data_IF_492720022639
#
_entry.id   IF_492720022639
#
_cell.length_a   1.000
_cell.length_b   1.000
_cell.length_c   1.000
_cell.angle_alpha   90.00
_cell.angle_beta   90.00
_cell.angle_gamma   90.00
#
_symmetry.space_group_name_H-M   'P 1'
#
loop_
_entity.id
_entity.type
_entity.pdbx_description
1 polymer ?
#
# COMPACT_ATOMS: atom_id res chain seq x y z
N UNK A 1 5.12 2.21 1.15
CA UNK A 1 5.82 2.91 0.14
C UNK A 1 6.46 1.76 -0.77
N UNK A 2 6.76 2.31 -2.14
CA UNK A 2 6.98 1.82 -3.25
C UNK A 2 8.48 1.68 -3.57
N UNK A 3 9.00 0.59 -3.78
CA UNK A 3 10.55 1.73 -4.60
C UNK A 3 10.59 1.24 -6.19
N UNK A 4 10.94 1.81 -6.61
CA UNK A 4 10.77 2.50 -8.14
C UNK A 4 12.36 2.00 -8.39
N UNK A 5 12.76 0.88 -9.48
CA UNK A 5 13.98 0.83 -9.40
C UNK A 5 14.41 0.97 -10.89
N UNK A 6 14.77 1.71 -11.76
CA UNK A 6 15.20 2.12 -13.09
C UNK A 6 16.88 2.56 -12.91
N UNK A 7 17.56 2.19 -14.14
CA UNK A 7 18.64 2.76 -14.58
C UNK A 7 18.29 4.19 -15.00
N UNK A 8 17.32 4.28 -15.46
CA UNK A 8 16.96 5.61 -16.05
C UNK A 8 16.85 6.62 -15.27
N UNK A 9 17.17 7.81 -14.80
CA UNK A 9 16.46 8.97 -14.05
C UNK A 9 15.08 9.21 -14.67
N UNK A 10 15.25 9.33 -15.25
CA UNK A 10 13.79 9.78 -16.17
C UNK A 10 12.58 8.84 -16.01
N UNK A 11 12.79 7.84 -16.49
CA UNK A 11 11.61 7.01 -15.86
C UNK A 11 11.17 6.80 -14.06
N UNK A 12 12.26 6.58 -13.39
CA UNK A 12 12.12 6.87 -12.41
C UNK A 12 11.29 8.36 -11.68
N UNK A 13 11.72 9.21 -12.50
CA UNK A 13 10.99 10.92 -12.14
C UNK A 13 9.81 10.51 -13.18
N UNK A 14 9.13 10.15 -13.88
CA UNK A 14 8.07 9.82 -14.16
C UNK A 14 7.59 9.43 -13.36
N UNK A 15 7.60 8.12 -13.06
CA UNK A 15 6.61 7.47 -12.27
C UNK A 15 6.59 7.30 -10.87
N UNK A 16 7.81 8.29 -10.13
CA UNK A 16 7.74 9.11 -8.51
C UNK A 16 6.36 10.35 -8.99
N UNK A 17 6.53 10.63 -9.78
CA UNK A 17 5.39 12.14 -10.18
C UNK A 17 4.04 11.53 -10.84
N UNK A 18 4.00 10.30 -10.95
CA UNK A 18 2.78 9.62 -11.54
C UNK A 18 1.84 9.09 -9.55
N UNK A 19 3.44 7.99 -8.42
CA UNK A 19 2.83 7.99 -7.65
C UNK A 19 2.19 8.76 -6.51
N UNK A 20 3.28 10.07 -6.32
CA UNK A 20 2.70 11.35 -5.68
C UNK A 20 1.40 12.04 -6.45
N UNK A 21 0.56 11.67 -7.46
CA UNK A 21 0.03 12.35 -7.54
C UNK A 21 -1.69 10.93 -7.40
N UNK A 22 -0.82 9.95 -6.96
CA UNK A 22 -1.68 9.04 -6.31
C UNK A 22 -2.00 9.30 -4.77
N UNK A 23 -1.38 10.17 -4.14
CA UNK A 23 -0.89 10.09 -3.26
C UNK A 23 -0.21 9.22 -2.25
N UNK A 24 0.29 7.93 -3.29
CA UNK A 24 1.31 7.27 -2.71
C UNK A 24 3.15 7.35 -2.03
N UNK A 25 3.18 7.34 -1.64
CA UNK A 25 4.70 7.49 -1.23
C UNK A 25 5.48 5.95 -2.07
N UNK A 26 6.57 6.73 -2.74
CA UNK A 26 7.25 5.81 -3.40
C UNK A 26 8.99 6.46 -3.56
N UNK A 27 10.33 5.11 -3.75
CA UNK A 27 11.40 5.98 -3.85
C UNK A 27 12.00 5.37 -4.92
N UNK A 28 12.40 6.32 -5.84
CA UNK A 28 13.40 6.09 -7.01
C UNK A 28 14.93 5.85 -6.42
N UNK A 29 15.39 5.03 -6.99
CA UNK A 29 16.15 4.02 -6.80
C UNK A 29 17.18 4.15 -8.36
N UNK A 30 18.60 3.77 -8.41
CA UNK A 30 18.98 3.28 -9.04
C UNK A 30 19.44 1.69 -9.16
N UNK A 31 20.18 0.38 -10.07
CA UNK A 31 19.63 -0.40 -9.72
C UNK A 31 21.11 -0.80 -8.42
N UNK A 32 21.87 0.30 -8.56
CA UNK A 32 23.24 -0.35 -7.72
C UNK A 32 22.80 0.61 -5.99
N UNK A 33 22.33 1.41 -6.44
CA UNK A 33 21.78 1.79 -4.98
C UNK A 33 20.38 1.24 -4.59
N UNK A 34 20.02 0.10 -5.83
CA UNK A 34 18.82 -0.33 -4.45
C UNK A 34 19.44 -1.66 -4.15
N UNK A 35 20.91 -2.24 -4.92
CA UNK A 35 21.57 -3.38 -4.27
C UNK A 35 21.97 -3.38 -2.69
N UNK A 36 22.58 -2.16 -2.58
CA UNK A 36 23.07 -1.51 -1.64
C UNK A 36 21.92 -1.39 -0.30
N UNK A 37 20.98 -0.81 -0.64
CA UNK A 37 19.74 -1.19 0.31
C UNK A 37 19.17 -2.18 0.62
N UNK A 38 19.20 -2.93 -0.05
CA UNK A 38 18.43 -4.76 -0.02
C UNK A 38 19.66 -5.68 1.10
N UNK A 39 20.65 -5.11 0.67
CA UNK A 39 22.12 -5.99 1.06
C UNK A 39 22.12 -5.36 3.10
N UNK A 40 21.58 -4.20 3.51
CA UNK A 40 21.81 -3.20 4.91
C UNK A 40 20.07 -3.13 5.36
N UNK A 41 19.27 -3.59 4.51
CA UNK A 41 18.03 -2.88 4.75
C UNK A 41 17.46 -4.35 6.05
N UNK A 42 16.96 -3.40 7.26
CA UNK A 42 16.43 -4.04 8.38
C UNK A 42 14.75 -4.88 8.36
N UNK A 43 14.67 -6.04 8.83
CA UNK A 43 13.37 -6.54 8.76
C UNK A 43 12.32 -5.77 9.32
N UNK A 44 12.33 -4.37 9.69
CA UNK A 44 11.46 -3.59 9.72
C UNK A 44 11.50 -2.24 8.43
N UNK A 45 12.55 -2.51 7.64
CA UNK A 45 12.27 -1.28 6.67
C UNK A 45 11.62 -2.33 5.37
N UNK A 46 12.15 -3.72 5.66
CA UNK A 46 11.40 -4.35 4.61
C UNK A 46 9.92 -4.75 4.83
N UNK A 47 9.19 -4.97 5.85
CA UNK A 47 7.94 -5.14 6.25
C UNK A 47 7.06 -3.56 5.94
N UNK A 48 7.72 -2.50 6.31
CA UNK A 48 7.37 -1.22 5.71
C UNK A 48 7.16 -1.06 4.21
N UNK A 49 7.71 -1.86 3.24
CA UNK A 49 7.85 -1.78 1.62
C UNK A 49 6.22 -2.87 1.25
N UNK A 50 5.46 -1.86 0.55
CA UNK A 50 4.31 -2.55 0.05
C UNK A 50 4.04 -2.79 -1.49
N UNK A 51 5.53 -2.82 -2.28
CA UNK A 51 6.02 -3.22 -3.55
C UNK A 51 6.89 -2.52 -3.98
N UNK A 52 7.81 -3.67 -5.02
CA UNK A 52 8.74 -3.23 -5.99
C UNK A 52 8.18 -3.16 -7.62
N UNK A 53 8.81 -2.39 -7.82
CA UNK A 53 8.67 -2.12 -9.76
C UNK A 53 9.77 -2.12 -10.13
N UNK A 54 10.31 -3.19 -10.69
CA UNK A 54 11.75 -3.08 -11.34
C UNK A 54 11.42 -2.78 -12.96
N UNK A 55 12.50 -2.03 -12.87
CA UNK A 55 12.51 -0.80 -14.52
C UNK A 55 13.37 -2.48 -15.46
N UNK A 56 13.38 -1.86 -16.46
CA UNK A 56 13.91 -2.77 -17.61
C UNK A 56 16.01 -2.37 -17.64
N UNK A 57 16.25 -3.44 -16.56
CA UNK A 57 17.90 -3.58 -16.33
C UNK A 57 18.30 -4.49 -16.74
N UNK A 58 19.52 -4.95 -17.22
CA UNK A 58 19.84 -6.42 -17.10
C UNK A 58 19.84 -7.26 -15.86
N UNK A 59 20.47 -6.66 -14.16
CA UNK A 59 20.42 -7.89 -13.39
C UNK A 59 18.32 -7.90 -12.42
N UNK A 60 17.89 -7.14 -13.59
CA UNK A 60 16.36 -7.34 -12.62
C UNK A 60 16.11 -8.52 -12.06
N UNK A 61 16.43 -9.81 -13.02
CA UNK A 61 15.85 -10.63 -12.46
C UNK A 61 16.92 -11.34 -11.13
N UNK A 62 18.26 -11.07 -10.88
CA UNK A 62 18.62 -11.24 -9.68
C UNK A 62 18.42 -10.27 -8.57
N UNK A 63 17.98 -9.05 -9.02
CA UNK A 63 16.79 -8.42 -7.94
C UNK A 63 16.22 -9.11 -7.20
N UNK A 64 14.87 -9.35 -8.13
CA UNK A 64 14.42 -10.00 -7.90
C UNK A 64 14.17 -10.93 -7.13
N UNK A 65 15.20 -12.02 -7.06
CA UNK A 65 15.45 -12.94 -6.29
C UNK A 65 16.10 -12.28 -5.20
N UNK A 66 16.82 -11.53 -4.81
CA UNK A 66 17.27 -11.26 -3.67
C UNK A 66 16.36 -10.44 -2.93
N UNK A 67 15.16 -9.80 -3.21
CA UNK A 67 13.99 -9.52 -2.53
C UNK A 67 13.09 -10.64 -1.98
N UNK A 68 12.93 -11.64 -3.15
CA UNK A 68 12.08 -12.33 -2.56
C UNK A 68 12.75 -13.58 -1.50
N UNK A 69 13.89 -13.47 -1.01
CA UNK A 69 14.73 -14.13 0.33
C UNK A 69 14.41 -13.67 1.25
N UNK A 70 13.27 -12.01 1.15
CA UNK A 70 13.67 -11.30 2.61
C UNK A 70 12.38 -10.51 2.23
N UNK A 71 11.27 -10.59 1.28
CA UNK A 71 10.36 -9.77 1.69
C UNK A 71 9.08 -10.60 0.73
N UNK A 72 7.90 -10.58 0.96
CA UNK A 72 6.65 -11.17 0.19
C UNK A 72 5.98 -10.17 -0.32
N UNK A 73 6.57 -9.04 -0.05
CA UNK A 73 5.91 -7.71 -0.81
C UNK A 73 5.73 -8.08 -2.34
N UNK A 74 4.89 -7.26 -3.24
CA UNK A 74 4.84 -7.99 -4.83
C UNK A 74 5.56 -6.61 -5.16
N UNK A 75 6.04 -7.97 -6.29
CA UNK A 75 7.31 -7.88 -7.62
C UNK A 75 7.04 -7.18 -8.98
N UNK A 76 6.82 -6.46 -9.30
CA UNK A 76 6.13 -5.97 -10.77
C UNK A 76 7.25 -5.55 -11.37
N UNK A 77 7.89 -6.32 -12.51
CA UNK A 77 8.53 -5.94 -13.69
C UNK A 77 8.04 -4.96 -14.51
N UNK A 78 8.22 -3.96 -15.52
CA UNK A 78 8.17 -3.04 -16.13
C UNK A 78 8.75 -2.94 -17.42
N UNK A 79 8.65 -3.58 -18.10
CA UNK A 79 9.24 -3.74 -19.45
C UNK A 79 8.95 -2.83 -20.74
N UNK A 80 9.77 -2.81 -21.47
CA UNK A 80 10.29 -2.02 -22.91
C UNK A 80 9.48 -2.54 -23.80
N UNK A 81 9.51 -4.12 -23.94
CA UNK A 81 9.51 -4.65 -25.12
C UNK A 81 9.17 -6.12 -24.34
N UNK A 82 7.42 -6.66 -25.40
CA UNK A 82 7.34 -8.09 -25.33
C UNK A 82 8.26 -9.41 -25.23
N UNK A 83 8.51 -10.25 -24.49
CA UNK A 83 9.59 -11.12 -24.99
C UNK A 83 8.72 -12.06 -23.62
N UNK A 84 8.67 -13.08 -24.20
CA UNK A 84 8.25 -14.50 -23.40
C UNK A 84 9.22 -15.04 -22.45
N UNK A 85 10.26 -15.42 -23.51
CA UNK A 85 11.76 -16.01 -23.19
C UNK A 85 11.70 -15.09 -21.39
N UNK A 86 12.06 -13.31 -21.64
CA UNK A 86 12.10 -12.57 -20.86
C UNK A 86 11.42 -12.93 -19.55
N UNK A 87 10.22 -12.78 -20.21
CA UNK A 87 9.34 -13.22 -18.75
C UNK A 87 9.14 -14.09 -17.95
N UNK A 88 9.30 -15.49 -18.85
CA UNK A 88 9.35 -17.14 -18.33
C UNK A 88 10.56 -16.06 -16.63
N UNK A 89 12.03 -16.07 -17.58
CA UNK A 89 13.25 -15.83 -16.65
C UNK A 89 12.09 -15.07 -15.66
N UNK A 90 11.97 -14.17 -16.36
CA UNK A 90 11.41 -12.91 -14.53
C UNK A 90 10.36 -13.55 -13.25
N UNK A 91 9.58 -14.56 -14.09
CA UNK A 91 8.69 -15.15 -13.26
C UNK A 91 9.27 -16.57 -12.57
N UNK A 92 10.20 -16.79 -13.23
CA UNK A 92 11.22 -17.99 -12.37
C UNK A 92 12.24 -17.11 -10.93
N UNK A 93 12.48 -16.04 -11.28
CA UNK A 93 13.11 -15.39 -10.44
C UNK A 93 12.17 -14.51 -9.24
N UNK A 94 11.06 -14.87 -9.42
CA UNK A 94 10.04 -14.67 -7.89
C UNK A 94 9.15 -13.13 -8.44
N UNK A 95 9.20 -12.64 -9.49
CA UNK A 95 8.07 -11.67 -10.07
C UNK A 95 7.03 -11.87 -10.06
N UNK A 96 6.14 -11.09 -9.38
CA UNK A 96 4.95 -11.43 -9.48
C UNK A 96 3.84 -10.82 -10.83
N UNK A 97 4.24 -10.37 -11.51
CA UNK A 97 4.06 -10.09 -12.57
C UNK A 97 4.34 -8.69 -13.56
N UNK A 98 4.51 -8.53 -14.95
CA UNK A 98 5.38 -8.11 -16.46
C UNK A 98 4.32 -7.21 -16.78
N UNK A 99 4.22 -5.68 -16.50
CA UNK A 99 3.66 -5.13 -17.45
C UNK A 99 4.70 -4.37 -18.73
N UNK A 100 3.91 -4.19 -19.56
CA UNK A 100 4.39 -3.33 -20.88
C UNK A 100 3.93 -1.91 -20.71
N UNK A 101 6.10 -1.03 -20.74
CA UNK A 101 5.14 0.22 -20.96
C UNK A 101 4.37 1.02 -22.15
N UNK A 102 3.47 1.55 -22.40
CA UNK A 102 3.56 2.76 -21.24
C UNK A 102 2.14 2.42 -20.06
N UNK A 103 2.30 2.11 -18.91
CA UNK A 103 1.69 1.60 -17.68
C UNK A 103 1.05 2.61 -16.93
N UNK A 104 -0.49 3.16 -16.85
CA UNK A 104 -0.84 4.03 -16.16
C UNK A 104 -0.44 3.62 -14.47
N UNK A 105 0.04 4.30 -13.27
CA UNK A 105 0.31 4.12 -12.00
C UNK A 105 -0.82 3.38 -11.52
N UNK A 106 -2.44 3.99 -11.59
CA UNK A 106 -3.68 3.34 -11.25
C UNK A 106 -3.39 1.59 -11.31
N UNK A 107 -3.05 1.40 -13.02
CA UNK A 107 -2.73 0.08 -13.04
C UNK A 107 -2.00 -0.65 -12.01
N UNK A 108 -0.52 -0.22 -11.52
CA UNK A 108 -0.05 -0.99 -10.91
C UNK A 108 -0.41 -0.95 -9.23
N UNK A 109 -0.67 -0.07 -9.21
CA UNK A 109 -1.39 -0.13 -7.55
C UNK A 109 -2.61 -1.16 -7.75
N UNK A 110 -3.29 -0.78 -8.80
CA UNK A 110 -4.78 -2.28 -8.70
C UNK A 110 -3.72 -3.86 -8.52
N UNK A 111 -3.14 -4.29 -9.23
CA UNK A 111 -2.18 -5.20 -9.42
C UNK A 111 -1.31 -5.86 -8.57
N UNK A 112 -0.33 -4.55 -7.53
CA UNK A 112 -0.05 -5.14 -6.16
C UNK A 112 -0.98 -5.68 -5.18
N UNK A 113 -2.08 -4.69 -5.11
CA UNK A 113 -3.18 -4.99 -4.20
C UNK A 113 -3.70 -6.25 -4.81
N UNK A 114 -3.96 -6.46 -5.86
CA UNK A 114 -4.71 -8.29 -5.96
C UNK A 114 -3.11 -9.12 -5.88
N UNK A 115 -1.86 -8.64 -5.79
CA UNK A 115 -0.97 -9.94 -5.43
C UNK A 115 -0.87 -9.63 -3.92
N UNK A 116 -1.45 -8.59 -3.04
CA UNK A 116 -1.18 -8.97 -1.57
C UNK A 116 -2.27 -10.23 -1.17
N UNK A 117 -3.27 -9.40 -1.73
CA UNK A 117 -4.67 -10.60 -1.67
C UNK A 117 -4.84 -11.79 -1.84
N UNK A 118 -3.99 -12.37 -2.75
CA UNK A 118 -3.60 -13.36 -3.19
C UNK A 118 -2.57 -13.84 -1.87
N UNK A 119 -1.33 -13.34 -1.35
CA UNK A 119 -0.58 -13.50 -0.71
C UNK A 119 -1.27 -13.90 0.78
N UNK A 120 -1.87 -13.29 1.32
CA UNK A 120 -2.79 -12.73 2.50
C UNK A 120 -3.64 -13.62 2.48
N UNK A 121 -4.44 -14.20 1.68
CA UNK A 121 -5.39 -14.89 1.43
C UNK A 121 -4.98 -16.30 1.38
N UNK A 122 -4.27 -16.92 0.79
CA UNK A 122 -3.41 -17.96 0.28
C UNK A 122 -3.51 -18.58 2.32
N UNK A 123 -2.55 -17.43 2.99
CA UNK A 123 -2.66 -18.12 4.63
C UNK A 123 -3.79 -18.72 5.40
N UNK A 124 -4.59 -18.25 4.32
CA UNK A 124 -6.42 -18.37 5.47
C UNK A 124 -6.99 -19.77 5.07
N UNK A 125 -6.30 -20.54 3.90
CA UNK A 125 -6.85 -21.20 3.58
C UNK A 125 -6.29 -22.70 3.08
N UNK A 126 -5.65 -23.03 4.78
CA UNK A 126 -5.16 -24.11 4.81
C UNK A 126 -6.09 -25.05 5.64
N UNK A 127 -7.29 -25.67 5.54
CA UNK A 127 -7.99 -27.01 6.16
C UNK A 127 -9.03 -26.38 5.79
N UNK A 128 -9.65 -27.79 5.29
CA UNK A 128 -10.94 -28.26 4.67
C UNK A 128 -11.18 -29.55 5.33
N UNK A 129 -11.36 -29.04 6.74
CA UNK A 129 -12.08 -30.03 7.79
C UNK A 129 -12.47 -28.77 9.49
N UNK A 130 -13.61 -28.81 9.49
CA UNK A 130 -13.85 -27.75 10.46
C UNK A 130 -14.01 -28.29 12.00
N UNK A 131 -13.43 -27.07 12.59
CA UNK A 131 -13.82 -26.77 13.75
C UNK A 131 -12.85 -25.59 14.11
N UNK A 132 -13.51 -24.79 14.42
CA UNK A 132 -12.94 -23.05 14.60
C UNK A 132 -12.09 -23.46 15.93
N UNK A 133 -10.50 -23.49 16.34
CA UNK A 133 -10.18 -23.19 17.14
C UNK A 133 -10.27 -22.10 17.84
N UNK A 134 -10.65 -22.21 19.15
CA UNK A 134 -10.03 -21.25 19.97
C UNK A 134 -9.22 -20.46 20.20
N UNK A 135 -9.10 -19.31 20.34
CA UNK A 135 -7.82 -18.20 20.09
C UNK A 135 -6.81 -18.53 21.34
N UNK A 136 -5.42 -18.71 21.30
CA UNK A 136 -4.51 -18.65 22.02
C UNK A 136 -4.76 -17.50 22.75
N UNK A 137 -4.91 -17.68 25.02
CA UNK A 137 -4.51 -16.44 24.98
C UNK A 137 -3.34 -16.04 25.46
N UNK A 138 -3.47 -14.59 24.12
CA UNK A 138 -2.38 -13.02 24.27
C UNK A 138 -2.34 -12.94 22.93
N UNK A 139 -3.32 -13.54 21.96
CA UNK A 139 -3.61 -12.50 20.31
C UNK A 139 -4.49 -11.09 20.83
N UNK A 140 -3.90 -10.13 19.96
CA UNK A 140 -5.14 -8.93 20.11
C UNK A 140 -6.89 -9.52 19.93
N UNK A 141 -7.50 -9.66 20.18
CA UNK A 141 -8.47 -9.63 19.92
C UNK A 141 -9.52 -9.22 18.68
N UNK A 142 -10.36 -9.83 18.16
CA UNK A 142 -10.82 -9.47 16.87
C UNK A 142 -11.43 -8.14 16.54
N UNK A 143 -10.16 -7.43 15.53
CA UNK A 143 -9.93 -6.21 15.10
C UNK A 143 -11.49 -5.55 15.32
N UNK A 144 -11.84 -5.40 16.08
CA UNK A 144 -13.58 -4.59 16.82
C UNK A 144 -13.79 -3.55 15.33
N UNK A 145 -12.89 -3.04 15.07
CA UNK A 145 -13.31 -1.78 13.58
C UNK A 145 -12.74 -3.10 12.31
N UNK A 146 -13.31 -3.08 11.30
CA UNK A 146 -13.46 -3.78 9.98
C UNK A 146 -13.58 -2.78 8.71
N UNK A 147 -12.74 -2.51 8.11
CA UNK A 147 -12.67 -1.50 6.80
C UNK A 147 -12.64 -2.25 5.49
N UNK A 148 -13.94 -1.68 4.95
CA UNK A 148 -13.98 -2.53 3.49
C UNK A 148 -13.23 -1.43 2.51
N UNK A 149 -12.73 -1.98 0.71
CA UNK A 149 -12.34 -1.33 0.09
C UNK A 149 -12.77 -1.47 -0.99
N UNK A 150 -13.86 -1.66 -0.64
CA UNK A 150 -14.70 -1.74 -2.44
C UNK A 150 -16.25 -0.32 -2.05
N UNK A 151 -16.19 0.27 -1.11
CA UNK A 151 -17.42 1.63 -1.33
C UNK A 151 -17.99 1.06 -0.55
N UNK A 152 -18.19 -0.40 0.37
CA UNK A 152 -19.25 -0.68 1.88
C UNK A 152 -18.88 0.10 2.72
N UNK A 153 -19.63 0.75 3.93
CA UNK A 153 -18.95 1.38 4.83
C UNK A 153 -18.19 0.39 5.83
N UNK A 154 -17.89 0.61 6.75
CA UNK A 154 -17.14 -0.44 7.66
C UNK A 154 -17.78 -0.29 8.45
N UNK A 155 -17.54 -1.91 9.32
CA UNK A 155 -17.89 -2.27 10.78
C UNK A 155 -17.75 -2.02 11.89
N UNK A 156 -17.97 -1.49 12.67
CA UNK A 156 -17.48 -2.16 14.46
C UNK A 156 -18.33 -3.16 15.28
N UNK A 157 -17.94 -3.88 15.20
CA UNK A 157 -18.02 -5.15 16.15
C UNK A 157 -19.21 -5.90 15.77
N UNK A 158 -18.93 -5.92 14.17
CA UNK A 158 -20.02 -6.57 13.00
C UNK A 158 -20.87 -5.56 12.97
N UNK A 159 -20.93 -4.34 13.75
CA UNK A 159 -22.25 -3.37 13.49
C UNK A 159 -21.75 -1.58 12.38
N UNK A 160 -22.62 -1.92 11.24
CA UNK A 160 -22.22 -1.16 10.16
C UNK A 160 -22.18 0.22 10.82
N UNK A 161 -21.06 1.25 10.31
CA UNK A 161 -20.75 2.91 10.71
C UNK A 161 -21.07 3.32 9.73
N UNK A 162 -22.24 3.92 9.17
CA UNK A 162 -22.45 4.98 8.38
C UNK A 162 -21.95 6.34 7.81
N UNK A 163 -21.12 6.21 7.23
CA UNK A 163 -19.74 7.41 6.46
C UNK A 163 -20.15 7.89 5.65
N UNK A 164 -20.28 9.53 5.64
CA UNK A 164 -20.21 10.13 4.45
C UNK A 164 -18.89 9.66 3.49
N UNK A 165 -18.95 9.74 2.35
CA UNK A 165 -18.53 9.02 1.45
C UNK A 165 -16.58 9.66 1.65
N UNK A 166 -16.71 10.64 2.31
CA UNK A 166 -15.37 11.71 1.95
C UNK A 166 -14.67 10.76 3.58
N UNK A 167 -15.41 11.09 4.70
CA UNK A 167 -14.71 10.43 5.66
C UNK A 167 -14.24 9.11 5.71
N UNK A 168 -15.09 8.08 4.76
CA UNK A 168 -14.95 6.37 4.47
C UNK A 168 -13.68 6.76 3.31
N UNK A 169 -13.54 7.42 2.47
CA UNK A 169 -12.89 7.19 1.49
C UNK A 169 -11.03 7.68 2.57
N UNK A 170 -11.40 9.07 3.58
CA UNK A 170 -10.01 8.84 4.44
C UNK A 170 -9.99 8.10 5.51
N UNK A 171 -10.66 7.42 5.94
CA UNK A 171 -10.36 6.21 6.68
C UNK A 171 -10.27 4.93 6.19
N UNK A 172 -10.11 4.85 4.98
CA UNK A 172 -9.46 3.81 3.61
C UNK A 172 -8.18 4.02 3.32
N UNK A 173 -8.15 5.26 3.43
CA UNK A 173 -6.46 5.47 2.96
C UNK A 173 -5.90 5.80 4.06
N UNK A 174 -6.37 5.93 5.41
CA UNK A 174 -5.54 5.83 6.95
C UNK A 174 -4.66 4.47 7.29
N UNK A 175 -6.33 3.50 7.07
CA UNK A 175 -6.01 2.12 7.32
C UNK A 175 -4.92 1.61 6.48
N UNK A 176 -5.26 1.39 4.90
CA UNK A 176 -3.92 1.16 3.82
C UNK A 176 -2.20 1.93 4.51
N UNK A 177 -2.60 2.83 4.89
CA UNK A 177 -1.34 3.45 5.53
C UNK A 177 -1.54 3.17 7.06
N UNK A 178 -1.50 2.11 7.62
CA UNK A 178 -1.31 1.93 9.05
C UNK A 178 -0.27 1.95 9.28
N UNK A 179 0.20 2.49 10.63
CA UNK A 179 1.15 2.47 11.22
C UNK A 179 2.51 3.79 10.90
N UNK A 180 1.83 3.83 9.67
CA UNK A 180 2.32 5.48 9.12
C UNK A 180 1.89 6.78 9.10
N UNK A 181 2.75 7.55 9.06
CA UNK A 181 2.26 8.96 9.38
C UNK A 181 2.20 8.96 7.78
N UNK A 182 0.49 10.03 7.63
CA UNK A 182 -0.24 10.44 6.20
C UNK A 182 0.27 12.07 6.61
N UNK A 183 0.93 12.80 5.82
CA UNK A 183 0.50 14.34 5.70
C UNK A 183 -0.22 14.98 5.28
N UNK A 184 -0.97 16.19 5.38
CA UNK A 184 -2.76 16.28 5.11
C UNK A 184 -2.13 16.69 3.32
N UNK A 185 -1.21 16.94 2.91
CA UNK A 185 -1.03 16.72 1.42
C UNK A 185 -1.53 15.67 0.97
N UNK A 186 -0.84 14.92 1.52
CA UNK A 186 -1.14 13.21 0.77
C UNK A 186 -2.20 12.55 0.86
N UNK A 187 -3.17 13.66 2.47
CA UNK A 187 -4.82 12.89 2.35
C UNK A 187 -5.19 13.30 1.27
N UNK A 188 -5.36 14.70 1.20
CA UNK A 188 -6.07 15.57 0.09
C UNK A 188 -5.80 14.73 -0.90
N UNK A 189 -4.81 14.65 -1.14
CA UNK A 189 -4.27 14.21 -2.84
C UNK A 189 -4.90 12.93 -3.14
N UNK A 190 -4.84 11.80 -1.98
CA UNK A 190 -5.24 11.01 -2.15
C UNK A 190 -7.01 10.18 -2.21
N UNK A 191 -7.99 11.98 -1.34
CA UNK A 191 -9.13 11.62 -1.28
C UNK A 191 -9.68 12.60 -2.13
N UNK A 192 -9.65 13.43 -2.33
CA UNK A 192 -10.09 14.88 -3.09
C UNK A 192 -9.44 14.47 -4.70
N UNK A 193 -8.21 13.64 -4.92
CA UNK A 193 -7.99 13.75 -6.22
C UNK A 193 -7.46 15.60 -6.87
N UNK A 194 -6.37 15.39 -8.05
CA UNK A 194 -5.90 16.64 -8.65
C UNK A 194 -7.00 17.28 -9.28
N UNK A 195 -8.78 16.85 -9.44
CA UNK A 195 -9.27 17.26 -9.82
C UNK A 195 -10.93 18.18 -9.30
N UNK A 196 -10.55 18.14 -7.96
CA UNK A 196 -11.43 19.38 -7.25
C UNK A 196 -11.12 20.56 -7.63
N UNK A 197 -11.21 20.97 -8.09
CA UNK A 197 -11.84 22.55 -8.60
C UNK A 197 -12.68 23.57 -7.40
N UNK A 198 -11.30 23.85 -6.78
CA UNK A 198 -11.60 24.94 -5.55
C UNK A 198 -11.80 24.15 -3.64
N UNK A 199 -11.44 22.77 -4.00
CA UNK A 199 -11.35 22.63 -2.61
C UNK A 199 -10.00 22.67 -1.59
N UNK A 200 -9.68 23.51 -0.66
CA UNK A 200 -8.77 23.31 0.19
C UNK A 200 -8.68 22.64 0.66
N UNK A 201 -6.71 22.57 1.08
CA UNK A 201 -5.94 21.66 2.18
C UNK A 201 -6.69 21.60 3.26
N UNK A 202 -7.30 22.44 3.88
CA UNK A 202 -7.92 22.93 5.13
C UNK A 202 -9.53 22.12 5.36
N UNK A 203 -10.04 21.40 4.23
CA UNK A 203 -11.11 21.23 4.58
C UNK A 203 -10.44 19.62 5.22
N UNK A 204 -9.78 19.18 4.85
CA UNK A 204 -9.40 17.51 5.35
C UNK A 204 -9.40 17.63 7.11
N UNK A 205 -9.22 18.78 7.56
CA UNK A 205 -9.00 18.77 8.73
C UNK A 205 -10.59 18.57 9.58
N UNK A 206 -11.02 19.33 8.94
CA UNK A 206 -12.49 19.07 9.37
C UNK A 206 -13.24 17.86 8.79
N UNK A 207 -12.73 17.33 7.95
CA UNK A 207 -13.24 15.76 7.84
C UNK A 207 -12.39 14.77 8.91
N UNK A 208 -11.26 14.93 9.02
CA UNK A 208 -10.71 13.75 9.79
C UNK A 208 -11.26 14.35 11.31
N UNK A 209 -11.68 15.72 11.57
CA UNK A 209 -11.90 15.74 12.86
C UNK A 209 -13.40 15.03 13.57
N UNK A 210 -14.30 14.86 12.35
CA UNK A 210 -15.87 14.03 12.12
C UNK A 210 -15.45 13.00 12.85
N UNK A 211 -15.02 12.63 11.68
CA UNK A 211 -13.98 10.84 11.44
C UNK A 211 -13.78 10.37 12.89
N UNK A 212 -12.74 10.96 13.34
CA UNK A 212 -12.17 10.83 14.67
C UNK A 212 -12.76 10.78 16.24
N UNK A 213 -13.47 11.64 15.74
CA UNK A 213 -15.35 11.68 16.74
C UNK A 213 -16.35 10.68 16.64
N UNK A 214 -16.56 10.43 15.60
CA UNK A 214 -17.01 9.16 15.11
C UNK A 214 -17.11 7.82 15.36
N UNK A 215 -15.37 7.69 15.28
CA UNK A 215 -14.66 6.36 15.97
C UNK A 215 -14.29 5.92 17.43
N UNK A 216 -14.03 7.14 17.90
CA UNK A 216 -13.65 7.25 19.23
C UNK A 216 -15.60 7.15 20.08
N UNK A 217 -16.12 7.24 19.84
CA UNK A 217 -17.51 6.97 20.35
C UNK A 217 -18.20 5.63 20.10
N UNK A 218 -17.79 4.90 19.10
CA UNK A 218 -17.77 3.93 19.05
C UNK A 218 -16.88 2.60 19.84
N UNK A 219 -15.44 2.78 19.51
CA UNK A 219 -14.75 2.00 19.90
C UNK A 219 -13.79 2.27 21.01
N UNK A 220 -14.72 3.60 21.92
CA UNK A 220 -14.12 3.88 23.50
C UNK A 220 -12.62 4.71 23.16
N UNK A 221 -12.20 4.56 22.26
CA UNK A 221 -10.82 5.21 22.30
C UNK A 221 -10.50 5.93 20.54
N UNK A 222 -9.40 6.51 20.01
CA UNK A 222 -9.46 7.31 18.59
C UNK A 222 -8.42 6.50 18.44
N UNK A 223 -8.56 5.94 17.04
CA UNK A 223 -7.33 4.44 16.35
C UNK A 223 -6.74 6.06 15.72
N UNK A 224 -6.77 7.31 15.57
CA UNK A 224 -6.23 8.11 14.76
C UNK A 224 -5.53 9.38 15.54
N UNK A 225 -3.99 9.06 15.75
CA UNK A 225 -3.43 10.54 16.01
C UNK A 225 -3.33 11.16 15.10
N UNK A 226 -3.57 12.23 15.45
CA UNK A 226 -2.87 13.85 15.25
C UNK A 226 -1.71 14.40 15.54
N UNK A 227 -0.83 14.79 14.66
CA UNK A 227 0.31 15.53 15.32
C UNK A 227 0.36 16.62 14.29
N UNK A 228 0.21 17.84 14.96
CA UNK A 228 -0.04 19.55 14.40
C UNK A 228 1.60 19.29 13.20
N UNK A 229 1.19 19.77 12.41
CA UNK A 229 1.89 20.81 11.56
C UNK A 229 2.62 19.38 10.43
N UNK A 230 2.02 17.71 11.11
CA UNK A 230 2.86 16.43 10.86
C UNK A 230 1.88 15.70 9.97
N UNK A 231 1.03 15.52 10.07
CA UNK A 231 -0.27 14.73 9.93
C UNK A 231 -1.12 13.79 10.88
N UNK A 232 -1.45 12.49 10.27
CA UNK A 232 -1.83 11.46 11.13
C UNK A 232 -1.69 10.10 10.96
N UNK A 233 -2.20 9.43 11.86
CA UNK A 233 -1.31 7.76 11.94
C UNK A 233 -2.63 7.04 12.26
N UNK A 234 -2.94 6.21 11.57
CA UNK A 234 -4.00 5.23 12.12
C UNK A 234 -2.78 4.36 13.06
N UNK A 235 -3.26 3.90 14.20
CA UNK A 235 -2.78 3.12 15.63
C UNK A 235 -3.68 2.40 15.73
N UNK A 236 -4.86 1.78 15.17
CA UNK A 236 -6.31 1.07 15.89
C UNK A 236 -6.04 -0.20 15.11
#
# INVERSE_FOLDING_TARGET
>A
MYFLVDARKSVNAGFKAGFDREGVSSFPLSPEEFTSWIESASRSDLDAVQGFLLGDFEERARCASAIRRQSRAPIIALADSRSLEQTLVLFDAGIDDVLPKPVHVREILARAEAIWRRVNGASARSDPDGAAPEPPPGEPGPERLRVFFDGRDPEIDGVPLSLPRRERHILEFLVRNRGRRVTKTQLFNGVYGVYSDGAEESVVEGHVSKLRKKLALQLGHDPIEAKRYIGYTYVG
#
